data_IF_241215299867
#
_entry.id   IF_241215299867
#
_cell.length_a   1.000
_cell.length_b   1.000
_cell.length_c   1.000
_cell.angle_alpha   90.00
_cell.angle_beta   90.00
_cell.angle_gamma   90.00
#
_symmetry.space_group_name_H-M   'P 1'
#
loop_
_entity.id
_entity.type
_entity.pdbx_description
1 polymer ?
#
# COMPACT_ATOMS: atom_id res chain seq x y z
N UNK A 1 -2.06 -4.38 -14.88
CA UNK A 1 -0.07 -4.65 -14.66
C UNK A 1 -0.42 -6.16 -14.63
N UNK A 2 0.38 -7.29 -15.21
CA UNK A 2 0.72 -8.65 -14.97
C UNK A 2 2.17 -8.53 -14.05
N UNK A 3 2.15 -9.11 -13.27
CA UNK A 3 3.27 -9.95 -12.46
C UNK A 3 3.88 -10.83 -13.27
N UNK A 4 4.78 -11.19 -14.11
CA UNK A 4 5.70 -11.74 -15.29
C UNK A 4 6.58 -12.54 -14.64
N UNK A 5 6.82 -13.44 -15.10
CA UNK A 5 8.12 -14.57 -14.49
C UNK A 5 9.40 -14.13 -14.57
N UNK A 6 10.03 -13.78 -13.98
CA UNK A 6 11.71 -12.86 -14.02
C UNK A 6 11.30 -11.83 -13.65
N UNK A 7 10.35 -11.33 -13.31
CA UNK A 7 9.54 -9.78 -12.89
C UNK A 7 10.01 -9.32 -10.62
N UNK A 8 10.99 -8.76 -10.70
CA UNK A 8 10.97 -8.81 -9.24
C UNK A 8 10.07 -7.94 -8.53
N UNK A 9 10.15 -7.45 -7.24
CA UNK A 9 8.54 -6.66 -6.69
C UNK A 9 9.33 -5.19 -6.87
N UNK A 10 10.43 -4.84 -7.12
CA UNK A 10 11.26 -3.49 -7.16
C UNK A 10 10.72 -3.46 -8.76
N UNK A 11 10.72 -4.08 -9.67
CA UNK A 11 10.59 -3.69 -11.01
C UNK A 11 9.47 -3.55 -10.95
N UNK A 12 8.06 -3.51 -10.55
CA UNK A 12 6.73 -3.51 -10.65
C UNK A 12 6.28 -2.17 -9.79
N UNK A 13 7.27 -2.27 -8.71
CA UNK A 13 6.79 -1.08 -7.45
C UNK A 13 6.13 0.23 -8.28
N UNK A 14 6.71 1.09 -9.42
CA UNK A 14 5.91 2.20 -9.83
C UNK A 14 4.43 1.96 -10.09
N UNK A 15 4.71 0.91 -10.68
CA UNK A 15 3.01 0.54 -11.26
C UNK A 15 2.28 -0.14 -10.76
N UNK A 16 2.77 -1.00 -9.10
CA UNK A 16 1.49 -1.21 -8.16
C UNK A 16 1.26 0.36 -7.64
N UNK A 17 2.45 0.76 -7.22
CA UNK A 17 2.05 2.20 -6.45
C UNK A 17 1.22 3.12 -6.95
N UNK A 18 1.20 3.13 -8.33
CA UNK A 18 0.36 3.65 -9.26
C UNK A 18 -1.16 3.06 -9.43
N UNK A 19 -1.30 1.95 -9.39
CA UNK A 19 -2.33 1.49 -9.31
C UNK A 19 -3.23 1.41 -7.88
N UNK A 20 -2.45 1.23 -6.77
CA UNK A 20 -2.70 1.44 -5.47
C UNK A 20 -3.74 3.14 -5.05
N UNK A 21 -2.39 3.74 -5.28
CA UNK A 21 -2.98 5.17 -5.50
C UNK A 21 -4.17 5.37 -6.08
N UNK A 22 -4.12 4.70 -7.48
CA UNK A 22 -5.64 5.16 -8.10
C UNK A 22 -6.52 4.74 -7.27
N UNK A 23 -6.68 3.76 -6.83
CA UNK A 23 -7.60 2.58 -6.38
C UNK A 23 -8.00 3.37 -4.52
N UNK A 24 -7.07 4.12 -4.29
CA UNK A 24 -7.18 4.84 -2.70
C UNK A 24 -7.96 6.39 -3.19
N UNK A 25 -7.85 6.67 -4.58
CA UNK A 25 -8.62 7.95 -4.86
C UNK A 25 -9.80 7.71 -4.86
N UNK A 26 -10.21 6.07 -5.44
CA UNK A 26 -11.92 5.89 -6.22
C UNK A 26 -12.74 5.66 -4.91
N UNK A 27 -11.91 4.73 -3.86
CA UNK A 27 -12.30 4.27 -2.52
C UNK A 27 -12.55 5.01 -1.73
N UNK A 28 -11.69 5.65 -1.19
CA UNK A 28 -11.72 6.76 0.03
C UNK A 28 -11.61 8.24 -0.71
N UNK A 29 -11.68 8.64 -1.84
CA UNK A 29 -11.49 9.57 -2.14
C UNK A 29 -9.92 10.67 -1.65
N UNK A 30 -8.89 9.86 -1.15
CA UNK A 30 -7.55 10.38 -0.71
C UNK A 30 -7.03 9.75 -2.00
N UNK A 31 -6.08 10.76 -2.43
CA UNK A 31 -5.10 10.66 -3.34
C UNK A 31 -3.79 10.74 -2.60
N UNK A 32 -2.86 9.52 -2.54
CA UNK A 32 -1.58 9.93 -1.94
C UNK A 32 -0.60 10.63 -2.29
N UNK A 33 0.03 11.65 -1.67
CA UNK A 33 1.19 12.89 -1.94
C UNK A 33 2.10 11.97 -1.87
N UNK A 34 3.12 13.03 -2.59
CA UNK A 34 4.52 12.62 -2.64
C UNK A 34 5.18 12.32 -1.42
N UNK A 35 4.71 12.46 -0.38
CA UNK A 35 5.30 12.59 1.18
C UNK A 35 5.02 10.73 1.53
N UNK A 36 3.85 10.67 1.26
CA UNK A 36 3.19 9.47 1.15
C UNK A 36 4.20 8.32 0.54
N UNK A 37 4.28 8.49 -0.59
CA UNK A 37 4.94 7.82 -1.84
C UNK A 37 6.49 7.43 -1.24
N UNK A 38 6.66 8.22 -1.08
CA UNK A 38 8.01 8.31 -0.45
C UNK A 38 8.26 7.19 0.43
N UNK A 39 7.69 7.90 1.83
CA UNK A 39 7.02 6.91 3.05
C UNK A 39 6.90 5.57 2.47
N UNK A 40 6.20 5.09 1.95
CA UNK A 40 6.02 3.67 1.44
C UNK A 40 7.11 3.16 0.90
N UNK A 41 8.02 3.79 0.22
CA UNK A 41 9.48 3.22 -0.77
C UNK A 41 10.43 2.35 0.49
N UNK A 42 10.30 3.80 1.42
CA UNK A 42 11.24 3.53 2.83
C UNK A 42 10.93 2.37 2.91
N UNK A 43 9.75 2.14 3.67
CA UNK A 43 9.01 1.41 3.99
C UNK A 43 9.50 -0.25 3.50
N UNK A 44 8.83 0.15 1.89
CA UNK A 44 9.19 -1.41 0.98
C UNK A 44 11.01 -2.08 0.75
N UNK A 45 11.82 -0.81 1.67
CA UNK A 45 13.62 -0.94 1.15
C UNK A 45 13.32 -1.91 2.81
N UNK A 46 12.72 -2.35 3.56
CA UNK A 46 13.35 -2.71 5.16
C UNK A 46 13.17 -1.49 6.18
N UNK A 47 13.38 -0.40 5.83
CA UNK A 47 13.62 1.18 6.52
C UNK A 47 12.34 1.20 7.49
N UNK A 48 12.93 2.20 8.38
CA UNK A 48 11.89 2.67 9.28
C UNK A 48 11.21 4.61 8.73
N UNK A 49 10.02 4.73 8.00
CA UNK A 49 9.70 6.12 7.83
C UNK A 49 9.16 6.47 9.47
N UNK A 50 9.98 7.10 9.18
CA UNK A 50 9.10 8.56 10.52
C UNK A 50 8.12 9.76 9.94
N UNK A 51 7.10 9.78 10.50
CA UNK A 51 6.23 10.58 10.06
C UNK A 51 5.42 11.53 10.89
N UNK A 52 4.82 12.65 10.43
CA UNK A 52 4.25 13.42 11.66
C UNK A 52 2.77 13.36 11.67
N UNK A 53 2.57 13.46 12.89
CA UNK A 53 0.99 13.15 12.80
C UNK A 53 0.45 13.88 12.10
N UNK A 54 -0.81 13.49 11.29
CA UNK A 54 -1.96 13.74 10.46
C UNK A 54 -1.45 13.72 8.96
N UNK A 55 -0.02 13.06 8.65
CA UNK A 55 0.42 12.96 7.58
C UNK A 55 0.18 11.43 6.63
N UNK A 56 -0.64 10.96 6.69
CA UNK A 56 -1.92 10.08 6.82
C UNK A 56 -1.52 8.38 6.58
N UNK A 57 -0.29 8.12 7.56
CA UNK A 57 0.53 7.20 7.69
C UNK A 57 -0.21 5.84 7.61
N UNK A 58 -1.40 5.04 7.50
CA UNK A 58 -2.55 4.66 7.30
C UNK A 58 -2.42 4.09 6.03
N UNK A 59 -2.61 4.85 5.18
CA UNK A 59 -2.41 5.37 3.44
C UNK A 59 -0.91 4.92 2.77
N UNK A 60 -0.09 5.50 3.78
CA UNK A 60 1.22 5.05 3.82
C UNK A 60 1.86 3.54 3.32
N UNK A 61 0.88 2.80 4.41
CA UNK A 61 1.65 1.33 4.94
C UNK A 61 0.70 -0.03 3.70
N UNK A 62 -0.32 0.97 3.06
CA UNK A 62 -1.18 0.57 1.96
C UNK A 62 -0.34 0.39 1.20
N UNK A 63 0.49 1.24 0.79
CA UNK A 63 1.33 1.02 -0.52
C UNK A 63 2.49 -0.52 -0.43
N UNK A 64 3.27 -0.24 0.38
CA UNK A 64 4.10 -1.39 -0.01
C UNK A 64 3.32 -2.69 0.95
N UNK A 65 2.35 -2.71 1.35
CA UNK A 65 1.58 -3.48 1.85
C UNK A 65 0.32 -4.23 0.06
N UNK A 66 0.16 -3.57 -0.34
CA UNK A 66 -0.74 -3.81 -1.74
C UNK A 66 0.75 -4.42 -2.66
N UNK A 67 2.16 -4.03 -2.68
CA UNK A 67 2.84 -4.34 -3.63
C UNK A 67 3.19 -5.46 -3.50
N UNK A 68 3.58 -5.51 -1.94
CA UNK A 68 4.29 -7.16 -1.25
C UNK A 68 2.75 -8.27 -1.68
N UNK A 69 1.64 -7.41 -1.35
CA UNK A 69 0.64 -8.90 -1.57
C UNK A 69 0.18 -9.36 -2.62
N UNK A 70 0.84 -8.79 -3.85
CA UNK A 70 0.91 -9.66 -5.48
C UNK A 70 1.64 -10.53 -5.41
N UNK A 71 2.77 -10.72 -4.38
CA UNK A 71 3.82 -12.07 -4.66
C UNK A 71 3.01 -13.14 -4.16
N UNK A 72 1.95 -12.90 -3.66
CA UNK A 72 0.76 -14.14 -3.09
C UNK A 72 1.13 -14.53 -1.85
N UNK A 73 2.42 -14.55 -1.55
CA UNK A 73 3.10 -14.83 -0.18
C UNK A 73 2.44 -14.11 1.37
N UNK A 74 1.74 -13.01 1.24
CA UNK A 74 0.82 -12.53 2.40
C UNK A 74 1.71 -11.43 3.13
N UNK A 75 1.40 -10.85 3.75
CA UNK A 75 1.86 -9.72 4.49
C UNK A 75 0.58 -9.33 5.88
N UNK A 76 2.10 -9.01 6.55
CA UNK A 76 1.36 -8.72 8.11
C UNK A 76 1.29 -7.42 8.26
N UNK A 77 0.39 -6.27 8.77
CA UNK A 77 -0.20 -5.45 8.83
C UNK A 77 -0.12 -5.25 10.74
N UNK A 78 0.53 -4.72 11.31
CA UNK A 78 0.67 -4.86 12.85
C UNK A 78 0.19 -3.37 13.29
N UNK A 79 -0.66 -2.99 14.11
CA UNK A 79 -1.09 -2.10 14.84
C UNK A 79 -0.98 -2.32 15.98
N UNK A 80 -1.14 -0.96 17.23
CA UNK A 80 -1.05 -0.85 18.07
C UNK A 80 -2.61 -1.34 19.23
N UNK A 81 -4.02 -1.42 18.61
CA UNK A 81 -4.68 -2.00 18.93
C UNK A 81 -6.03 -2.71 18.25
N UNK A 82 -6.74 -3.73 18.93
CA UNK A 82 -7.73 -3.91 17.92
C UNK A 82 -8.52 -3.10 17.06
N UNK A 83 -8.47 -2.37 17.96
CA UNK A 83 -9.78 -0.57 16.84
C UNK A 83 -9.17 -0.48 15.33
N UNK A 84 -8.01 -0.32 15.55
CA UNK A 84 -6.69 0.46 14.55
C UNK A 84 -7.11 -0.71 13.86
N UNK A 85 -7.03 -2.39 14.04
CA UNK A 85 -6.43 -3.27 13.46
C UNK A 85 -7.71 -3.24 12.36
N UNK A 86 -8.87 -3.25 12.72
CA UNK A 86 -10.06 -3.35 12.03
C UNK A 86 -10.65 -2.51 11.43
N UNK A 87 -10.22 -1.03 12.04
CA UNK A 87 -10.43 0.28 10.94
C UNK A 87 -9.60 0.06 9.78
N UNK A 88 -8.67 -0.09 9.61
CA UNK A 88 -7.31 0.04 9.03
C UNK A 88 -7.75 -1.43 7.48
N UNK A 89 -7.57 -2.53 8.38
CA UNK A 89 -7.85 -3.82 7.61
C UNK A 89 -9.28 -3.59 6.51
N UNK A 90 -10.33 -2.61 7.38
CA UNK A 90 -11.59 -2.53 5.99
C UNK A 90 -11.29 -1.20 5.12
N UNK A 91 -10.27 -0.27 5.76
CA UNK A 91 -9.94 0.80 4.55
C UNK A 91 -9.38 -0.22 3.37
N UNK A 92 -8.19 -0.67 4.01
CA UNK A 92 -7.14 -1.29 3.02
C UNK A 92 -7.46 -2.16 2.31
N UNK A 93 -8.83 -3.46 2.72
CA UNK A 93 -9.34 -4.34 1.72
C UNK A 93 -10.18 -3.62 0.79
N UNK A 94 -10.71 -2.68 0.78
CA UNK A 94 -11.33 -1.58 -0.36
C UNK A 94 -10.19 -1.43 -1.33
N UNK A 95 -9.49 -0.68 -1.03
CA UNK A 95 -7.85 -0.42 -1.66
C UNK A 95 -7.59 -1.98 -2.77
N UNK A 96 -7.39 -2.63 -1.86
CA UNK A 96 -6.87 -4.18 -2.61
C UNK A 96 -7.71 -4.85 -3.56
N UNK A 97 -8.86 -4.54 -2.91
CA UNK A 97 -10.02 -4.78 -3.84
C UNK A 97 -10.14 -4.95 -5.14
N UNK A 98 -10.39 -2.88 -5.22
CA UNK A 98 -10.18 -2.18 -6.78
C UNK A 98 -9.14 -2.18 -7.20
N UNK A 99 -7.72 -2.64 -6.47
CA UNK A 99 -6.53 -2.05 -6.87
C UNK A 99 -6.22 -3.93 -7.45
N UNK A 100 -6.97 -5.17 -7.33
CA UNK A 100 -6.47 -6.49 -7.95
C UNK A 100 -7.42 -6.69 -8.87
N UNK A 101 -8.11 -5.63 -9.09
CA UNK A 101 -9.17 -5.66 -10.46
C UNK A 101 -8.58 -5.13 -11.62
N UNK A 102 -7.33 -4.08 -11.44
CA UNK A 102 -6.83 -4.00 -12.72
C UNK A 102 -5.26 -4.83 -12.89
N UNK A 103 -5.23 -5.67 -12.07
CA UNK A 103 -3.77 -5.96 -11.69
C UNK A 103 -3.69 -7.16 -12.79
#
# INVERSE_FOLDING_TARGET
>A
MLFRSGETLDDILPDAFAVCREAARRVLGMYPYRVQLIGGIILNQGRIAEMRTGEGKTLVAALPAFLNGLSGEGVHVVTVNDYLAKRDSEQMGKIYQIGRAHV
#
